data_IF_870429293229
#
_entry.id   IF_870429293229
#
_cell.length_a   1.000
_cell.length_b   1.000
_cell.length_c   1.000
_cell.angle_alpha   90.00
_cell.angle_beta   90.00
_cell.angle_gamma   90.00
#
_symmetry.space_group_name_H-M   'P 1'
#
loop_
_entity.id
_entity.type
_entity.pdbx_description
1 polymer ?
#
# COMPACT_ATOMS: atom_id res chain seq x y z
N UNK A 1 -8.70 19.23 17.07
CA UNK A 1 -6.74 19.69 16.13
C UNK A 1 -6.05 18.31 15.89
N UNK A 2 -5.99 17.42 17.20
CA UNK A 2 -5.04 16.24 17.04
C UNK A 2 -5.53 15.13 15.76
N UNK A 3 -6.28 14.94 15.15
CA UNK A 3 -7.46 13.59 15.07
C UNK A 3 -7.13 14.10 13.44
N UNK A 4 -7.25 15.18 12.65
CA UNK A 4 -7.07 15.38 11.22
C UNK A 4 -5.57 14.76 10.76
N UNK A 5 -4.54 16.00 11.40
CA UNK A 5 -3.38 15.52 11.43
C UNK A 5 -2.95 14.24 11.68
N UNK A 6 -3.69 13.30 12.95
CA UNK A 6 -3.81 11.61 12.80
C UNK A 6 -3.71 11.07 11.51
N UNK A 7 -4.79 11.39 11.35
CA UNK A 7 -5.54 10.85 9.47
C UNK A 7 -4.60 10.57 8.55
N UNK A 8 -3.80 12.35 8.48
CA UNK A 8 -2.50 12.37 7.56
C UNK A 8 -1.76 11.14 7.65
N UNK A 9 -1.16 10.67 8.93
CA UNK A 9 0.16 10.62 9.26
C UNK A 9 -0.07 9.02 8.84
N UNK A 10 -1.38 8.41 9.34
CA UNK A 10 -1.80 6.89 9.14
C UNK A 10 -1.45 6.76 7.83
N UNK A 11 -2.21 7.34 6.90
CA UNK A 11 -2.48 7.58 5.16
C UNK A 11 -1.25 7.57 4.64
N UNK A 12 0.27 8.31 5.52
CA UNK A 12 0.89 8.59 5.24
C UNK A 12 2.26 7.45 5.15
N UNK A 13 2.08 6.64 5.93
CA UNK A 13 2.38 5.81 7.03
C UNK A 13 1.86 4.17 6.03
N UNK A 14 0.15 4.13 5.61
CA UNK A 14 -0.31 3.41 4.70
C UNK A 14 0.39 3.81 3.54
N UNK A 15 0.65 4.38 2.62
CA UNK A 15 1.61 4.82 1.74
C UNK A 15 3.08 4.23 1.54
N UNK A 16 3.76 4.51 2.09
CA UNK A 16 4.75 3.94 2.68
C UNK A 16 5.52 2.41 2.73
N UNK A 17 4.50 2.19 3.69
CA UNK A 17 4.16 0.40 3.95
C UNK A 17 3.82 -0.42 2.30
N UNK A 18 2.79 0.50 1.43
CA UNK A 18 2.67 -0.10 0.33
C UNK A 18 3.85 0.05 -0.22
N UNK A 19 4.35 0.72 -0.77
CA UNK A 19 5.61 1.13 -1.47
C UNK A 19 6.76 0.33 -1.09
N UNK A 20 6.68 -0.18 0.41
CA UNK A 20 8.21 -0.77 0.90
C UNK A 20 8.04 -2.36 0.95
N UNK A 21 6.52 -2.58 1.18
CA UNK A 21 6.20 -4.10 1.08
C UNK A 21 6.04 -4.67 -0.50
N UNK A 22 6.04 -3.63 -1.88
CA UNK A 22 5.64 -4.10 -3.01
C UNK A 22 7.37 -4.26 -3.35
N UNK A 23 8.31 -3.17 -3.09
CA UNK A 23 9.78 -3.52 -3.69
C UNK A 23 10.42 -4.66 -3.00
N UNK A 24 10.07 -5.24 -1.60
CA UNK A 24 10.77 -6.48 -1.16
C UNK A 24 10.08 -7.77 -2.04
N UNK A 25 9.20 -7.51 -2.39
CA UNK A 25 7.98 -8.87 -3.12
C UNK A 25 8.77 -8.40 -4.75
N UNK A 26 9.30 -7.39 -4.83
CA UNK A 26 9.87 -7.14 -6.56
C UNK A 26 11.42 -7.88 -6.30
N UNK A 27 12.18 -7.63 -5.26
CA UNK A 27 13.38 -7.98 -4.96
C UNK A 27 13.49 -9.21 -4.67
N UNK A 28 12.79 -9.82 -4.01
CA UNK A 28 12.58 -11.71 -3.71
C UNK A 28 12.12 -12.43 -5.14
N UNK A 29 11.46 -12.07 -5.72
CA UNK A 29 10.90 -11.99 -7.20
C UNK A 29 12.15 -12.34 -8.26
N UNK A 30 12.94 -11.08 -8.45
CA UNK A 30 14.32 -11.17 -8.89
C UNK A 30 15.01 -11.96 -8.38
N UNK A 31 15.14 -12.11 -7.05
CA UNK A 31 16.26 -13.23 -6.34
C UNK A 31 15.78 -14.72 -6.83
N UNK A 32 14.77 -14.86 -6.89
CA UNK A 32 14.16 -16.25 -6.43
C UNK A 32 13.92 -16.45 -8.08
N UNK A 33 13.74 -15.60 -9.16
CA UNK A 33 14.18 -16.22 -10.62
C UNK A 33 15.51 -17.13 -10.71
N UNK A 34 16.59 -16.17 -9.91
CA UNK A 34 17.89 -17.52 -9.56
C UNK A 34 18.23 -18.13 -8.99
N UNK A 35 17.09 -18.81 -8.20
CA UNK A 35 17.23 -19.34 -7.28
C UNK A 35 15.77 -20.18 -6.86
N UNK A 36 15.79 -21.19 -7.68
CA UNK A 36 14.36 -22.60 -7.53
C UNK A 36 13.52 -22.97 -6.97
N UNK A 37 13.46 -21.85 -5.12
CA UNK A 37 12.90 -22.45 -3.94
C UNK A 37 12.07 -21.71 -3.64
N UNK A 38 11.44 -20.43 -3.86
CA UNK A 38 10.33 -19.45 -2.80
C UNK A 38 9.47 -20.48 -3.08
N UNK A 39 8.10 -21.20 -2.37
CA UNK A 39 7.06 -21.42 -2.71
C UNK A 39 6.00 -20.80 -3.31
N UNK A 40 5.03 -20.75 -4.28
CA UNK A 40 4.43 -19.68 -5.03
C UNK A 40 3.05 -19.75 -3.39
N UNK A 41 3.03 -20.76 -2.57
CA UNK A 41 1.89 -20.60 -1.65
C UNK A 41 2.36 -19.71 -0.74
N UNK A 42 3.30 -19.81 -0.13
CA UNK A 42 3.86 -18.68 1.01
C UNK A 42 3.55 -16.96 0.06
N UNK A 43 3.93 -17.27 -0.78
CA UNK A 43 3.79 -15.54 -1.56
C UNK A 43 1.99 -15.24 -1.83
N UNK A 44 1.84 -15.95 -2.41
CA UNK A 44 0.36 -15.79 -2.45
C UNK A 44 -0.42 -15.46 -1.24
N UNK A 45 -0.14 -16.40 -0.05
CA UNK A 45 -0.65 -16.13 1.45
C UNK A 45 -0.32 -15.25 1.95
N UNK A 46 1.16 -14.22 1.39
CA UNK A 46 1.17 -13.02 1.93
C UNK A 46 1.05 -11.80 1.08
N UNK A 47 0.55 -12.34 0.37
CA UNK A 47 0.34 -11.13 -0.42
C UNK A 47 -1.14 -10.56 -0.07
N UNK A 48 -2.07 -11.76 0.22
CA UNK A 48 -3.74 -11.49 0.44
C UNK A 48 -3.51 -10.72 2.55
N UNK A 49 -2.33 -11.40 3.01
CA UNK A 49 -2.30 -10.64 4.59
C UNK A 49 -2.11 -9.17 3.87
N UNK A 50 -1.31 -8.74 3.34
CA UNK A 50 -0.68 -7.51 3.11
C UNK A 50 -1.98 -7.16 2.51
N UNK A 51 -2.87 -7.15 1.08
CA UNK A 51 -3.94 -6.78 0.57
C UNK A 51 -4.58 -6.27 2.20
N UNK A 52 -5.37 -7.24 3.04
CA UNK A 52 -6.16 -6.84 4.52
C UNK A 52 -5.33 -5.96 5.29
N UNK A 53 -4.01 -5.93 5.57
CA UNK A 53 -3.45 -5.23 6.65
C UNK A 53 -3.62 -3.81 6.17
N UNK A 54 -2.70 -3.61 4.95
CA UNK A 54 -3.10 -2.36 3.83
C UNK A 54 -4.51 -1.66 3.96
N UNK A 55 -5.30 -2.30 3.75
CA UNK A 55 -7.14 -2.07 3.44
C UNK A 55 -7.24 -1.67 4.90
N UNK A 56 -6.62 -1.99 5.67
CA UNK A 56 -7.10 -1.73 6.94
C UNK A 56 -6.30 -0.52 7.93
N UNK A 57 -5.17 -0.14 7.33
CA UNK A 57 -4.51 1.02 7.45
C UNK A 57 -5.37 2.11 6.77
N UNK A 58 -5.62 1.91 5.56
CA UNK A 58 -6.26 2.80 4.75
C UNK A 58 -7.68 3.20 5.13
N UNK A 59 -8.70 2.30 5.94
CA UNK A 59 -9.95 2.84 6.27
C UNK A 59 -10.13 2.76 7.73
N UNK A 60 -8.50 2.85 8.73
CA UNK A 60 -8.44 3.72 9.93
C UNK A 60 -7.75 4.90 9.86
N UNK A 61 -7.31 5.45 8.37
CA UNK A 61 -7.10 6.71 8.19
C UNK A 61 -8.50 7.08 7.64
N UNK A 62 -9.58 6.82 6.92
CA UNK A 62 -10.44 7.34 6.54
C UNK A 62 -11.17 7.64 7.70
N UNK A 63 -11.74 6.82 8.75
CA UNK A 63 -11.94 7.17 10.00
C UNK A 63 -12.16 8.32 10.37
N UNK A 64 -10.69 7.93 10.89
CA UNK A 64 -10.08 9.56 11.59
C UNK A 64 -10.20 10.63 10.89
N UNK A 65 -10.00 10.31 9.51
CA UNK A 65 -10.40 11.50 8.75
C UNK A 65 -11.72 12.01 8.60
N UNK A 66 -12.93 11.11 8.48
CA UNK A 66 -14.24 11.57 8.46
C UNK A 66 -14.93 12.13 10.14
N UNK A 67 -14.58 11.69 11.06
CA UNK A 67 -14.58 12.00 12.59
C UNK A 67 -13.69 13.42 12.56
N UNK A 68 -12.81 13.86 11.81
CA UNK A 68 -11.95 15.21 11.79
C UNK A 68 -12.93 15.94 10.79
N UNK A 69 -13.99 15.66 9.76
CA UNK A 69 -14.69 16.23 9.25
C UNK A 69 -15.85 17.62 9.74
N UNK A 70 -15.95 16.66 11.40
CA UNK A 70 -16.93 17.62 11.64
C UNK A 70 -16.63 19.09 12.41
N UNK A 71 -15.37 18.87 12.05
CA UNK A 71 -14.36 20.44 12.72
C UNK A 71 -14.10 21.25 11.75
N UNK A 72 -14.50 20.97 10.37
CA UNK A 72 -14.71 22.00 8.81
C UNK A 72 -13.09 22.18 8.94
N UNK A 73 -12.15 21.48 9.09
CA UNK A 73 -10.87 21.52 8.44
C UNK A 73 -10.37 21.02 7.30
N UNK A 74 -9.80 21.85 6.33
CA UNK A 74 -9.31 21.17 5.05
C UNK A 74 -8.49 20.37 5.34
N UNK A 75 -7.66 19.54 6.36
CA UNK A 75 -6.61 19.28 6.39
C UNK A 75 -7.29 18.03 6.76
N UNK A 76 -8.86 17.74 7.05
CA UNK A 76 -9.29 16.29 7.06
C UNK A 76 -9.20 15.74 5.72
N UNK A 77 -9.46 16.74 4.49
CA UNK A 77 -10.23 16.43 3.47
C UNK A 77 -8.83 15.92 2.94
N UNK A 78 -7.88 16.33 2.85
CA UNK A 78 -6.51 15.53 2.63
C UNK A 78 -5.92 14.38 3.42
N UNK A 79 -6.54 14.08 4.24
CA UNK A 79 -6.83 12.83 5.21
C UNK A 79 -7.36 11.71 4.48
N UNK A 80 -8.46 12.11 4.25
CA UNK A 80 -9.41 11.46 3.78
C UNK A 80 -8.71 10.99 2.00
N UNK A 81 -8.82 11.97 1.20
CA UNK A 81 -8.27 11.54 -0.03
C UNK A 81 -7.10 10.78 -0.19
N UNK A 82 -5.74 10.93 0.74
CA UNK A 82 -4.75 10.14 1.05
C UNK A 82 -5.33 9.38 1.02
N UNK A 83 -6.66 8.72 2.48
CA UNK A 83 -6.53 7.32 2.55
C UNK A 83 -7.47 6.06 1.62
N UNK A 84 -7.82 7.29 1.10
CA UNK A 84 -8.79 6.28 -0.17
C UNK A 84 -7.57 5.95 -1.25
N UNK A 85 -6.49 6.70 -1.52
CA UNK A 85 -5.72 6.49 -2.22
C UNK A 85 -4.43 5.36 -2.11
N UNK A 86 -4.02 4.94 -0.82
CA UNK A 86 -3.47 4.15 0.20
C UNK A 86 -4.94 3.02 -0.49
N UNK A 87 -5.97 2.80 -0.39
CA UNK A 87 -6.49 1.41 -0.36
C UNK A 87 -6.66 1.38 -1.93
N UNK A 88 -6.81 2.29 -2.85
CA UNK A 88 -7.05 2.19 -4.24
C UNK A 88 -5.51 1.81 -4.56
N UNK A 89 -4.48 1.84 -4.28
CA UNK A 89 -2.85 1.40 -4.53
C UNK A 89 -2.68 0.15 -3.92
N UNK A 90 -3.36 -0.40 -2.81
CA UNK A 90 -3.03 -1.83 -2.38
C UNK A 90 -3.76 -2.79 -3.42
N UNK A 91 -4.65 -2.73 -4.36
CA UNK A 91 -5.02 -3.44 -5.16
C UNK A 91 -4.35 -3.48 -6.16
N UNK A 92 -3.51 -2.31 -6.61
CA UNK A 92 -2.58 -2.37 -7.85
C UNK A 92 -1.07 -3.37 -7.91
N UNK A 93 -0.92 -4.07 -8.81
CA UNK A 93 0.09 -5.37 -8.45
C UNK A 93 1.60 -4.02 -9.00
N UNK A 94 1.78 -3.54 -8.46
CA UNK A 94 3.12 -2.43 -8.68
C UNK A 94 4.00 -3.04 -9.22
N UNK A 95 4.65 -4.67 -8.46
CA UNK A 95 5.76 -5.03 -8.81
C UNK A 95 5.36 -5.87 -10.24
N UNK A 96 4.20 -6.45 -10.52
CA UNK A 96 4.63 -7.24 -12.00
C UNK A 96 4.80 -5.51 -13.11
N UNK A 97 4.14 -4.44 -12.64
CA UNK A 97 4.33 -2.96 -13.77
C UNK A 97 6.21 -2.62 -13.43
N UNK A 98 6.81 -2.95 -12.59
CA UNK A 98 7.79 -2.40 -12.16
C UNK A 98 8.76 -3.25 -12.89
N UNK A 99 8.85 -4.38 -12.59
CA UNK A 99 9.32 -5.74 -13.44
C UNK A 99 9.17 -6.08 -15.06
N UNK A 100 7.75 -5.31 -15.42
CA UNK A 100 7.80 -5.16 -16.90
C UNK A 100 8.08 -4.15 -17.35
N UNK A 101 8.70 -2.98 -16.61
CA UNK A 101 9.45 -1.87 -16.95
C UNK A 101 10.95 -2.07 -17.43
N UNK A 102 11.46 -3.01 -16.43
CA UNK A 102 12.90 -3.17 -16.12
C UNK A 102 13.63 -4.14 -16.59
N UNK A 103 12.56 -5.16 -17.35
CA UNK A 103 13.24 -5.90 -18.36
C UNK A 103 12.07 -6.16 -19.75
N UNK A 104 12.73 -4.61 -20.27
CA UNK A 104 12.30 -5.15 -21.96
C UNK A 104 12.38 -7.08 -22.43
N UNK A 105 11.40 -7.21 -22.22
CA UNK A 105 11.25 -8.35 -23.10
C UNK A 105 11.44 -7.96 -24.56
N UNK A 106 12.66 -8.76 -24.86
CA UNK A 106 13.38 -9.12 -26.59
C UNK A 106 12.16 -9.58 -26.61
N UNK A 107 11.85 -9.48 -27.98
CA UNK A 107 10.97 -10.20 -28.82
C UNK A 107 11.73 -11.33 -29.90
#
# INVERSE_FOLDING_TARGET
MKKGILSVIVATMGIYFVYWFNRGICETIILSSDTTNVSEFSLHTFGNVYKIMTVSIGLLGLYLGVISMKNKKKIAITGITLSIIVIIISFLPLCEYYLRFKTPVNP
#
